data_IF_787153031601
#
_entry.id   IF_787153031601
#
_cell.length_a   1.000
_cell.length_b   1.000
_cell.length_c   1.000
_cell.angle_alpha   90.00
_cell.angle_beta   90.00
_cell.angle_gamma   90.00
#
_symmetry.space_group_name_H-M   'P 1'
#
loop_
_entity.id
_entity.type
_entity.pdbx_description
1 polymer ?
#
# COMPACT_ATOMS: atom_id res chain seq x y z
N UNK A 1 -15.57 5.98 5.17
CA UNK A 1 -16.58 6.55 5.09
C UNK A 1 -16.78 7.88 3.74
N UNK A 2 -15.36 8.59 3.89
CA UNK A 2 -15.27 9.63 2.82
C UNK A 2 -15.30 9.08 1.61
N UNK A 3 -14.31 8.06 1.40
CA UNK A 3 -14.15 8.00 -0.22
C UNK A 3 -15.66 7.20 -0.64
N UNK A 4 -16.63 6.50 0.32
CA UNK A 4 -18.18 5.99 -0.44
C UNK A 4 -18.70 7.45 -0.53
N UNK A 5 -18.61 8.42 0.12
CA UNK A 5 -19.38 10.39 -0.29
C UNK A 5 -18.61 11.10 -1.42
N UNK A 6 -17.40 10.83 -1.15
CA UNK A 6 -16.70 11.50 -2.98
C UNK A 6 -17.09 10.70 -3.50
N UNK A 7 -17.36 9.34 -3.95
CA UNK A 7 -17.74 8.57 -5.27
C UNK A 7 -19.82 8.60 -5.14
N UNK A 8 -20.06 9.27 -3.94
CA UNK A 8 -22.08 9.40 -4.19
C UNK A 8 -22.59 10.39 -4.90
N UNK A 9 -21.17 11.59 -4.22
CA UNK A 9 -21.12 13.06 -4.68
C UNK A 9 -20.87 13.43 -6.46
N UNK A 10 -19.51 12.41 -7.07
CA UNK A 10 -18.92 12.35 -8.08
C UNK A 10 -20.06 11.57 -9.03
N UNK A 11 -20.99 10.89 -8.40
CA UNK A 11 -22.35 10.00 -9.41
C UNK A 11 -23.46 10.87 -8.98
N UNK A 12 -23.54 11.79 -8.53
CA UNK A 12 -25.05 12.25 -8.60
C UNK A 12 -24.80 13.91 -9.14
N UNK A 13 -23.54 14.05 -8.81
CA UNK A 13 -22.98 15.32 -9.85
C UNK A 13 -22.60 14.87 -11.33
N UNK A 14 -22.53 13.98 -11.56
CA UNK A 14 -21.64 13.80 -12.91
C UNK A 14 -20.41 14.07 -12.96
N UNK A 15 -19.80 14.26 -11.76
CA UNK A 15 -18.43 15.03 -11.76
C UNK A 15 -17.23 14.05 -12.60
N UNK A 16 -16.27 14.39 -13.21
CA UNK A 16 -15.32 13.59 -13.36
C UNK A 16 -14.31 13.35 -12.73
N UNK A 17 -13.89 12.00 -12.03
CA UNK A 17 -12.64 12.42 -11.27
C UNK A 17 -11.74 10.90 -11.41
N UNK A 18 -10.64 11.07 -11.20
CA UNK A 18 -9.63 10.32 -11.41
C UNK A 18 -8.54 10.16 -10.09
N UNK A 19 -8.25 8.84 -10.07
CA UNK A 19 -7.21 8.82 -8.83
C UNK A 19 -6.06 8.45 -9.18
N UNK A 20 -4.63 9.02 -8.27
CA UNK A 20 -3.43 8.96 -8.64
C UNK A 20 -3.33 7.35 -8.95
N UNK A 21 -3.25 6.46 -9.65
CA UNK A 21 -2.84 5.01 -9.68
C UNK A 21 -2.27 5.38 -11.26
N UNK A 22 -1.32 6.17 -11.46
CA UNK A 22 -0.74 6.09 -12.76
C UNK A 22 -0.46 5.00 -13.42
N UNK A 23 0.10 4.01 -12.72
CA UNK A 23 0.40 2.68 -13.28
C UNK A 23 -0.74 2.25 -14.21
N UNK A 24 -1.86 2.00 -13.74
CA UNK A 24 -2.37 1.95 -14.38
C UNK A 24 -2.95 2.00 -16.25
N UNK A 25 -2.65 3.29 -16.22
CA UNK A 25 -2.95 3.80 -17.64
C UNK A 25 -1.47 3.06 -18.55
N UNK A 26 -0.74 2.34 -17.72
CA UNK A 26 0.77 1.91 -18.59
C UNK A 26 0.03 0.77 -19.20
N UNK A 27 1.16 1.30 -20.77
CA UNK A 27 0.52 0.06 -22.00
C UNK A 27 0.90 -1.23 -21.53
N UNK A 28 2.40 -1.54 -20.73
CA UNK A 28 2.33 -3.15 -19.98
C UNK A 28 1.04 -3.32 -19.62
N UNK A 29 0.90 -2.63 -18.34
CA UNK A 29 -0.19 -3.23 -17.48
C UNK A 29 -1.24 -4.16 -18.27
N UNK A 30 -2.07 -3.02 -19.33
CA UNK A 30 -2.42 -3.57 -20.25
C UNK A 30 -2.86 -4.95 -21.30
N UNK A 31 -1.00 -5.06 -21.44
CA UNK A 31 -0.71 -6.39 -22.10
C UNK A 31 -0.79 -7.06 -21.45
N UNK A 32 -0.45 -6.86 -19.89
CA UNK A 32 -0.28 -7.95 -19.01
C UNK A 32 -1.71 -8.56 -18.87
N UNK A 33 -2.61 -7.28 -18.30
CA UNK A 33 -4.23 -7.93 -18.44
C UNK A 33 -4.62 -8.85 -19.25
N UNK A 34 -4.65 -8.54 -20.30
CA UNK A 34 -4.63 -8.86 -21.64
C UNK A 34 -4.23 -10.59 -21.96
N UNK A 35 -3.53 -10.80 -21.79
CA UNK A 35 -2.32 -11.73 -21.65
C UNK A 35 -2.95 -12.68 -21.10
N UNK A 36 -3.39 -12.42 -19.26
CA UNK A 36 -4.25 -13.32 -18.27
C UNK A 36 -5.52 -13.18 -18.59
N UNK A 37 -6.17 -12.77 -19.29
CA UNK A 37 -7.39 -12.53 -19.23
C UNK A 37 -7.75 -13.56 -20.37
N UNK A 38 -6.98 -13.87 -21.95
CA UNK A 38 -7.33 -14.49 -22.77
C UNK A 38 -6.60 -16.15 -22.43
N UNK A 39 -5.95 -16.18 -21.24
CA UNK A 39 -5.99 -17.83 -20.83
C UNK A 39 -4.52 -18.16 -21.50
N UNK A 40 -3.35 -17.09 -21.44
CA UNK A 40 -2.16 -17.73 -22.04
C UNK A 40 -1.13 -18.21 -21.31
N UNK A 41 -1.33 -17.77 -19.88
CA UNK A 41 -0.59 -18.40 -18.56
C UNK A 41 -1.85 -19.26 -17.81
N UNK A 42 -2.83 -19.40 -18.06
CA UNK A 42 -3.53 -20.54 -17.48
C UNK A 42 -4.24 -19.83 -16.47
N UNK A 43 -4.79 -20.88 -15.60
CA UNK A 43 -5.41 -20.15 -14.68
C UNK A 43 -4.38 -20.08 -13.63
N UNK A 44 -4.76 -18.80 -12.96
CA UNK A 44 -3.86 -18.73 -11.82
C UNK A 44 -4.44 -18.52 -10.74
N UNK A 45 -3.86 -19.19 -9.54
CA UNK A 45 -4.24 -19.72 -7.85
C UNK A 45 -3.49 -19.07 -7.33
N UNK A 46 -2.72 -18.63 -7.47
CA UNK A 46 -1.64 -17.32 -6.84
C UNK A 46 -0.45 -16.39 -7.32
N UNK A 47 -0.33 -15.52 -6.45
CA UNK A 47 0.16 -13.89 -6.79
C UNK A 47 1.12 -13.67 -5.81
N UNK A 48 2.25 -13.15 -6.14
CA UNK A 48 3.19 -12.89 -4.90
C UNK A 48 3.56 -11.07 -5.64
N UNK A 49 3.61 -10.50 -4.47
CA UNK A 49 3.96 -8.89 -4.97
C UNK A 49 5.24 -8.89 -3.86
N UNK A 50 5.37 -8.15 -4.08
CA UNK A 50 7.04 -7.25 -3.61
C UNK A 50 7.19 -5.86 -4.19
N UNK A 51 7.64 -5.13 -3.15
CA UNK A 51 8.27 -3.67 -3.09
C UNK A 51 9.61 -4.46 -2.57
N UNK A 52 10.81 -4.38 -4.16
CA UNK A 52 12.19 -4.58 -3.73
C UNK A 52 13.26 -3.94 -3.44
N UNK A 53 12.77 -2.65 -2.80
CA UNK A 53 14.11 -1.65 -2.90
C UNK A 53 15.12 -2.15 -2.11
N UNK A 54 15.63 -3.10 -1.49
CA UNK A 54 16.14 -3.00 0.01
C UNK A 54 16.40 -4.72 0.39
N UNK A 55 16.09 -5.83 -0.75
CA UNK A 55 16.17 -6.89 -0.07
C UNK A 55 17.13 -7.84 0.08
N UNK A 56 17.61 -7.81 0.93
CA UNK A 56 18.94 -8.37 1.28
C UNK A 56 18.90 -9.69 2.50
N UNK A 57 17.91 -10.84 1.93
CA UNK A 57 17.09 -11.62 2.75
C UNK A 57 15.98 -11.76 3.14
N UNK A 58 15.92 -12.55 4.30
CA UNK A 58 14.46 -12.51 4.78
C UNK A 58 14.39 -11.71 6.04
N UNK A 59 13.61 -10.77 7.00
CA UNK A 59 13.65 -9.91 7.63
C UNK A 59 14.65 -10.25 9.44
N UNK A 60 15.13 -9.49 9.56
CA UNK A 60 16.01 -10.03 10.76
C UNK A 60 15.32 -9.68 11.97
N UNK A 61 15.94 -10.09 13.38
CA UNK A 61 15.03 -9.30 14.50
C UNK A 61 15.57 -7.83 14.73
N UNK A 62 16.98 -7.55 14.06
CA UNK A 62 16.95 -5.90 14.15
C UNK A 62 16.30 -5.22 13.42
N UNK A 63 15.78 -5.59 12.41
CA UNK A 63 14.79 -4.80 10.91
C UNK A 63 13.12 -4.72 12.23
N UNK A 64 13.41 -5.30 13.27
CA UNK A 64 12.16 -5.13 14.28
C UNK A 64 11.97 -3.75 14.76
N UNK A 65 13.29 -3.02 14.56
CA UNK A 65 13.56 -1.63 15.21
C UNK A 65 12.85 -0.64 14.62
N UNK A 66 11.87 -0.35 15.22
CA UNK A 66 10.85 0.98 14.50
C UNK A 66 11.51 2.01 15.12
N UNK A 67 11.64 3.10 14.52
CA UNK A 67 11.80 4.38 15.20
C UNK A 67 10.30 5.28 16.51
N UNK A 68 10.93 5.37 17.52
CA UNK A 68 9.85 6.29 18.43
C UNK A 68 10.11 7.82 17.50
N UNK A 69 8.43 8.01 18.30
CA UNK A 69 8.45 9.41 18.04
C UNK A 69 9.23 10.39 18.32
N UNK A 70 10.19 11.31 18.01
CA UNK A 70 11.25 12.33 17.80
C UNK A 70 10.53 12.93 19.50
N UNK A 71 11.86 13.07 20.31
CA UNK A 71 11.22 13.98 21.59
C UNK A 71 12.27 15.48 21.65
N UNK A 72 13.04 15.29 20.72
CA UNK A 72 13.49 16.67 20.22
C UNK A 72 12.56 17.51 19.69
N UNK A 73 12.69 19.01 19.36
CA UNK A 73 11.75 19.70 18.76
C UNK A 73 12.22 21.29 18.14
N UNK A 74 13.22 20.85 17.14
CA UNK A 74 13.84 21.91 16.12
C UNK A 74 12.99 22.91 15.60
N UNK A 75 13.26 24.12 15.66
CA UNK A 75 13.12 25.05 15.10
C UNK A 75 11.87 25.09 13.40
N UNK A 76 10.56 25.15 13.58
CA UNK A 76 10.07 24.95 12.20
C UNK A 76 10.70 26.06 10.95
N UNK A 77 11.35 25.57 10.24
CA UNK A 77 12.01 26.01 8.50
C UNK A 77 11.40 27.17 8.43
N UNK A 78 11.32 28.46 7.86
CA UNK A 78 11.04 29.13 7.50
C UNK A 78 9.91 29.34 6.14
N UNK A 79 10.30 28.06 5.44
CA UNK A 79 9.52 27.93 4.25
C UNK A 79 8.57 26.79 4.22
N UNK A 80 8.50 26.42 5.86
CA UNK A 80 7.18 25.58 6.12
C UNK A 80 6.33 26.02 6.91
N UNK A 81 5.12 25.88 6.22
CA UNK A 81 3.63 26.30 7.37
C UNK A 81 3.62 24.61 8.00
N UNK A 82 4.16 24.82 9.12
CA UNK A 82 3.45 23.74 9.64
C UNK A 82 2.26 23.13 9.83
N UNK A 83 1.76 24.03 10.60
CA UNK A 83 0.38 24.02 10.61
C UNK A 83 -0.61 23.67 9.90
N UNK A 84 -0.25 24.27 8.51
CA UNK A 84 -1.15 23.66 7.49
C UNK A 84 -0.58 22.46 6.60
N UNK A 85 0.93 21.92 6.74
CA UNK A 85 1.39 20.86 6.61
C UNK A 85 0.45 19.55 7.40
N UNK A 86 0.17 20.08 8.25
CA UNK A 86 -0.40 19.12 10.07
C UNK A 86 -1.96 18.77 8.98
N UNK A 87 -2.30 19.78 8.45
CA UNK A 87 -3.91 19.54 8.45
C UNK A 87 -4.62 19.03 9.67
N UNK A 88 -5.64 18.02 9.14
CA UNK A 88 -6.37 17.11 10.21
C UNK A 88 -5.76 16.50 11.14
N UNK A 89 -4.51 16.11 10.98
CA UNK A 89 -3.70 15.52 11.96
C UNK A 89 -3.60 15.72 13.14
N UNK A 90 -3.44 14.87 14.20
CA UNK A 90 -2.95 15.54 15.76
C UNK A 90 -2.08 16.59 15.74
N UNK A 91 -1.93 17.49 16.30
CA UNK A 91 -0.90 18.54 16.59
C UNK A 91 -0.17 17.79 17.23
N UNK A 92 1.50 18.26 16.66
CA UNK A 92 2.38 17.71 17.47
C UNK A 92 3.62 18.54 16.70
N UNK A 93 5.12 18.70 17.72
CA UNK A 93 6.00 19.12 17.41
C UNK A 93 6.77 19.03 15.79
N UNK A 94 7.07 20.01 14.99
CA UNK A 94 7.60 19.83 13.72
C UNK A 94 8.79 18.83 14.45
N UNK A 95 9.23 18.40 13.63
CA UNK A 95 10.48 16.95 12.97
C UNK A 95 11.14 17.01 11.36
N UNK A 96 11.98 17.04 10.97
CA UNK A 96 12.68 16.61 9.98
C UNK A 96 12.66 15.16 9.30
N UNK A 97 12.05 14.40 10.46
CA UNK A 97 12.04 12.95 10.52
C UNK A 97 10.89 12.72 9.54
N UNK A 98 9.75 13.87 10.03
CA UNK A 98 8.32 13.41 8.64
C UNK A 98 8.79 14.11 7.55
N UNK A 99 9.57 15.19 7.46
CA UNK A 99 9.48 15.80 6.22
C UNK A 99 11.15 15.94 5.39
N UNK A 100 10.63 15.88 4.18
CA UNK A 100 9.91 16.30 3.23
C UNK A 100 8.92 14.93 2.85
N UNK A 101 9.80 13.29 2.89
CA UNK A 101 8.87 12.57 2.08
C UNK A 101 8.99 11.11 3.58
N UNK A 102 9.29 11.78 4.85
CA UNK A 102 9.32 10.32 5.29
C UNK A 102 8.19 10.18 6.62
N UNK A 103 6.87 11.21 5.96
CA UNK A 103 5.81 11.13 7.08
C UNK A 103 4.82 9.29 6.80
N UNK A 104 5.44 9.30 5.58
CA UNK A 104 4.66 7.76 5.50
C UNK A 104 5.08 6.46 6.26
N UNK A 105 5.79 6.66 6.68
CA UNK A 105 6.70 5.59 8.42
C UNK A 105 5.57 5.63 9.28
N UNK A 106 4.88 6.51 9.41
CA UNK A 106 4.53 7.10 10.99
C UNK A 106 2.36 7.38 10.81
N UNK A 107 2.03 6.91 11.68
CA UNK A 107 0.77 6.73 12.28
C UNK A 107 -0.68 7.57 12.20
N UNK A 108 0.21 9.01 12.23
CA UNK A 108 -0.41 9.85 12.24
C UNK A 108 -0.75 10.96 11.04
N UNK A 109 0.28 10.23 9.82
CA UNK A 109 0.46 11.04 8.62
C UNK A 109 0.04 10.06 7.73
N UNK A 110 0.60 8.90 7.43
CA UNK A 110 -0.02 7.88 7.08
C UNK A 110 -0.13 6.11 7.40
N UNK A 111 -0.44 5.05 6.22
CA UNK A 111 -0.37 4.10 6.62
C UNK A 111 0.81 2.93 6.22
N UNK A 112 2.15 3.25 6.06
CA UNK A 112 3.07 2.63 5.84
C UNK A 112 3.39 2.13 4.41
N UNK A 113 4.59 1.27 4.19
CA UNK A 113 4.73 1.06 2.64
C UNK A 113 3.44 0.05 2.25
N UNK A 114 2.90 -0.30 2.60
CA UNK A 114 1.42 -1.66 2.68
C UNK A 114 1.11 -0.63 2.00
N UNK A 115 0.06 -0.07 2.72
CA UNK A 115 -0.64 1.15 2.50
C UNK A 115 -0.41 2.12 1.49
N UNK A 116 0.70 2.36 1.64
CA UNK A 116 1.11 3.48 0.56
C UNK A 116 0.89 2.87 -1.01
N UNK A 117 1.99 2.05 -1.23
CA UNK A 117 2.06 0.96 -2.18
C UNK A 117 1.29 -0.55 -2.96
N UNK A 118 0.77 -0.39 -1.71
CA UNK A 118 -0.46 -1.55 -2.35
C UNK A 118 -1.33 -1.50 -3.37
N UNK A 119 -1.91 -0.44 -3.76
CA UNK A 119 -2.47 0.11 -4.63
C UNK A 119 -2.01 0.26 -5.57
N UNK A 120 -0.39 0.15 -5.77
CA UNK A 120 -0.28 0.73 -7.21
C UNK A 120 0.34 -0.36 -7.61
N UNK A 121 0.95 -1.43 -7.01
CA UNK A 121 1.15 -2.76 -6.87
C UNK A 121 0.46 -4.15 -7.28
N UNK A 122 -0.61 -4.21 -6.47
CA UNK A 122 -1.51 -5.21 -6.29
C UNK A 122 -2.82 -4.42 -7.68
N UNK A 123 -2.76 -3.53 -8.16
CA UNK A 123 -3.53 -3.61 -9.33
C UNK A 123 -3.74 -3.62 -10.53
N UNK A 124 -2.98 -4.61 -10.94
CA UNK A 124 -2.16 -5.50 -11.90
C UNK A 124 -3.28 -6.80 -12.00
N UNK A 125 -3.01 -7.22 -10.38
CA UNK A 125 -3.49 -8.38 -10.07
C UNK A 125 -5.44 -8.64 -9.48
N UNK A 126 -5.43 -7.21 -9.07
CA UNK A 126 -6.78 -7.31 -9.23
C UNK A 126 -7.88 -6.36 -10.57
N UNK A 127 -6.65 -5.91 -11.67
CA UNK A 127 -7.80 -5.67 -12.63
C UNK A 127 -7.62 -7.73 -13.80
N UNK A 128 -6.60 -7.98 -13.56
CA UNK A 128 -6.35 -9.10 -14.17
C UNK A 128 -7.04 -10.64 -13.73
N UNK A 129 -7.45 -10.36 -12.77
CA UNK A 129 -7.66 -11.43 -12.10
C UNK A 129 -9.44 -11.19 -11.73
N UNK A 130 -9.84 -9.56 -11.76
CA UNK A 130 -10.94 -9.32 -11.36
C UNK A 130 -11.56 -9.77 -9.71
N UNK A 131 -10.15 -9.57 -8.99
CA UNK A 131 -10.21 -9.50 -7.61
C UNK A 131 -10.94 -8.56 -6.89
N UNK A 132 -11.73 -8.63 -5.88
CA UNK A 132 -12.54 -7.96 -5.22
C UNK A 132 -13.02 -7.49 -3.42
N UNK A 133 -13.28 -8.67 -3.33
CA UNK A 133 -13.08 -8.79 -1.74
C UNK A 133 -12.75 -10.28 -1.35
N UNK A 134 -11.42 -10.20 -0.33
CA UNK A 134 -11.03 -11.07 0.08
C UNK A 134 -11.85 -11.50 1.36
N UNK A 135 -11.88 -13.19 1.35
CA UNK A 135 -12.51 -13.95 2.65
C UNK A 135 -11.62 -13.94 3.95
N UNK A 136 -10.25 -14.27 3.33
CA UNK A 136 -9.26 -13.45 5.16
C UNK A 136 -8.02 -12.80 4.27
N UNK A 137 -7.85 -12.09 5.67
CA UNK A 137 -6.53 -11.32 5.30
C UNK A 137 -5.61 -11.79 6.57
N UNK A 138 -4.64 -11.83 6.23
CA UNK A 138 -4.06 -12.13 7.61
C UNK A 138 -2.73 -11.17 7.12
N UNK A 139 -2.03 -10.98 8.16
CA UNK A 139 -0.30 -10.52 8.11
C UNK A 139 0.77 -10.39 9.14
N UNK A 140 1.35 -10.07 8.74
CA UNK A 140 2.89 -10.55 9.84
C UNK A 140 4.02 -9.04 9.87
N UNK A 141 4.26 -9.13 10.96
CA UNK A 141 5.10 -7.66 10.65
C UNK A 141 5.39 -7.13 12.13
N UNK A 142 6.16 -6.43 12.52
CA UNK A 142 6.24 -5.34 13.80
C UNK A 142 5.23 -4.48 14.35
N UNK A 143 4.63 -4.66 15.08
CA UNK A 143 3.61 -3.58 15.86
C UNK A 143 4.81 -2.31 16.63
N UNK A 144 4.11 -1.19 16.19
CA UNK A 144 4.93 -0.10 17.01
C UNK A 144 3.79 0.83 17.07
N UNK A 145 3.48 1.51 18.39
CA UNK A 145 2.16 2.94 18.51
C UNK A 145 2.50 3.93 17.65
N UNK A 146 3.92 4.24 17.00
CA UNK A 146 3.84 5.40 16.71
C UNK A 146 4.36 5.90 15.12
N UNK A 147 5.00 4.27 14.66
CA UNK A 147 6.15 4.17 13.47
C UNK A 147 5.29 2.67 13.04
N UNK A 148 4.65 2.98 11.56
CA UNK A 148 4.43 1.49 10.43
C UNK A 148 5.60 0.88 10.55
N UNK A 149 5.24 -0.20 10.37
CA UNK A 149 6.22 -1.35 10.05
C UNK A 149 6.96 -1.44 8.88
N UNK A 150 8.06 -1.84 9.22
CA UNK A 150 9.18 -1.50 8.08
C UNK A 150 9.06 -2.99 7.58
N UNK A 151 8.91 -3.94 7.71
CA UNK A 151 8.19 -5.05 6.76
C UNK A 151 7.14 -5.54 7.03
N UNK A 152 6.41 -5.84 6.04
CA UNK A 152 4.98 -6.70 6.24
C UNK A 152 4.81 -7.60 5.69
N UNK A 153 4.10 -8.73 5.65
CA UNK A 153 3.80 -10.07 4.55
C UNK A 153 2.40 -9.51 4.68
N UNK A 154 1.79 -9.52 3.73
CA UNK A 154 0.14 -9.52 4.11
C UNK A 154 -0.26 -10.65 3.17
N UNK A 155 -1.14 -11.72 3.35
CA UNK A 155 -1.47 -13.01 2.39
C UNK A 155 -3.51 -12.71 2.63
N UNK A 156 -3.63 -12.58 1.25
CA UNK A 156 -5.16 -12.78 1.21
C UNK A 156 -5.76 -13.54 0.05
N UNK A 157 -6.79 -13.84 0.74
CA UNK A 157 -7.43 -15.53 0.35
C UNK A 157 -9.18 -14.92 -0.66
N UNK A 158 -9.00 -14.62 -1.53
CA UNK A 158 -9.79 -14.94 -2.67
C UNK A 158 -10.60 -15.89 -2.74
N UNK A 159 -12.01 -15.96 -3.52
CA UNK A 159 -13.06 -17.09 -3.55
C UNK A 159 -12.85 -17.09 -5.26
N UNK A 160 -13.32 -18.23 -5.02
CA UNK A 160 -13.84 -18.47 -6.83
C UNK A 160 -14.21 -17.64 -7.79
N UNK A 161 -14.02 -17.08 -9.05
CA UNK A 161 -14.84 -16.06 -9.63
C UNK A 161 -15.50 -16.56 -11.06
N UNK A 162 -16.16 -17.57 -11.07
CA UNK A 162 -16.94 -18.04 -11.99
C UNK A 162 -16.34 -19.03 -11.70
N UNK A 163 -15.66 -19.34 -13.23
CA UNK A 163 -14.68 -20.78 -13.62
C UNK A 163 -13.50 -20.39 -13.27
N UNK A 164 -13.09 -19.59 -12.76
CA UNK A 164 -11.86 -19.33 -12.34
C UNK A 164 -11.18 -19.43 -10.99
N UNK A 165 -10.53 -20.14 -10.50
CA UNK A 165 -10.01 -20.68 -9.28
C UNK A 165 -10.04 -19.84 -8.13
N UNK A 166 -9.76 -20.20 -6.96
CA UNK A 166 -9.62 -19.16 -5.38
C UNK A 166 -8.05 -18.71 -5.65
N UNK A 167 -7.88 -17.16 -5.02
CA UNK A 167 -6.38 -17.02 -5.80
C UNK A 167 -6.31 -16.28 -4.12
N UNK A 168 -4.69 -16.39 -4.12
CA UNK A 168 -4.06 -16.11 -2.42
C UNK A 168 -3.09 -15.18 -3.54
N UNK A 169 -3.74 -14.21 -2.53
CA UNK A 169 -2.28 -12.88 -3.13
C UNK A 169 -1.65 -12.57 -1.71
N UNK A 170 -0.41 -12.59 -1.90
CA UNK A 170 0.44 -12.50 -1.02
C UNK A 170 1.53 -11.16 -1.34
N UNK A 171 1.59 -9.93 -0.71
CA UNK A 171 2.67 -8.57 -0.70
C UNK A 171 3.70 -8.97 0.44
N UNK A 172 4.79 -8.68 -0.23
CA UNK A 172 5.88 -8.75 0.83
C UNK A 172 6.23 -6.74 0.62
N UNK A 173 6.95 -6.68 1.59
CA UNK A 173 7.53 -5.63 1.73
C UNK A 173 8.73 -5.59 2.82
N UNK A 174 10.07 -4.78 2.62
CA UNK A 174 11.09 -4.58 4.03
C UNK A 174 11.69 -5.66 4.11
N UNK A 175 11.88 -6.34 3.19
CA UNK A 175 13.49 -8.00 3.23
C UNK A 175 12.36 -9.24 2.91
N UNK A 176 10.98 -9.47 2.82
CA UNK A 176 10.34 -10.60 2.48
C UNK A 176 10.66 -10.53 0.76
N UNK A 177 10.97 -11.98 0.75
CA UNK A 177 10.88 -12.30 -0.84
C UNK A 177 9.54 -13.82 -0.99
N UNK A 178 8.74 -14.25 -1.48
CA UNK A 178 8.22 -15.72 -1.83
C UNK A 178 9.28 -16.53 -1.68
N UNK A 179 9.29 -17.52 -1.02
CA UNK A 179 10.44 -18.86 -1.62
C UNK A 179 9.97 -19.54 -2.84
N UNK A 180 10.40 -19.14 -3.70
CA UNK A 180 10.34 -19.60 -5.28
C UNK A 180 11.00 -21.24 -5.18
#
# INVERSE_FOLDING_TARGET
YEARMMAQVARENKLVTQMGTQIHAGANYRRAVELVKSGAIGPVGEVHVWLGANFKGPPTPTDNQQPDAPTDRPPVPPTLDWDLWLGPAAERPYNPVYVPGRWRGWWNFANGTLGDFFCHYCDLAFWALDLRHPTTVEAQGPVHPESAARWTIARHEYPARGEQPPVVLTWYNGGGYPAL
#
